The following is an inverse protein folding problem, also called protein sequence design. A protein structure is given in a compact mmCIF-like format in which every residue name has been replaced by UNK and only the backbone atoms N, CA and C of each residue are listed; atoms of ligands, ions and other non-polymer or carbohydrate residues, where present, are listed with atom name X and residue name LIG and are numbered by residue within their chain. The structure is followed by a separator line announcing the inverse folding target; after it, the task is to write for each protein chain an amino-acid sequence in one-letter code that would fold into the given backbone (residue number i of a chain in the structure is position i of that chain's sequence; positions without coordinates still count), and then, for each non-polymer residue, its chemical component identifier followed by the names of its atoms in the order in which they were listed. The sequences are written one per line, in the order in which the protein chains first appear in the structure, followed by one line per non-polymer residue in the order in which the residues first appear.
data_IF_855339726076
#
_entry.id   IF_855339726076
#
_cell.length_a   1.000
_cell.length_b   1.000
_cell.length_c   1.000
_cell.angle_alpha   90.00
_cell.angle_beta   90.00
_cell.angle_gamma   90.00
#
_symmetry.space_group_name_H-M   'P 1'
#
loop_
_entity.id
_entity.type
_entity.pdbx_description
1 polymer ?
#
# COMPACT_ATOMS: atom_id res chain seq x y z
N UNK A 1 -15.41 -26.93 -9.64
CA UNK A 1 -14.69 -25.28 -9.43
C UNK A 1 -13.26 -26.06 -9.90
N UNK A 2 -12.66 -25.56 -11.02
CA UNK A 2 -11.47 -25.86 -11.81
C UNK A 2 -10.43 -24.97 -10.71
N UNK A 3 -9.25 -25.67 -9.96
CA UNK A 3 -8.33 -24.92 -9.14
C UNK A 3 -7.52 -23.79 -9.53
N UNK A 4 -7.55 -23.44 -8.85
CA UNK A 4 -6.64 -21.72 -9.21
C UNK A 4 -5.15 -22.28 -9.66
N UNK A 5 -4.42 -21.98 -10.68
CA UNK A 5 -2.95 -22.09 -10.91
C UNK A 5 -2.33 -21.83 -9.92
N UNK A 6 -1.00 -22.30 -10.04
CA UNK A 6 0.17 -21.78 -8.73
C UNK A 6 -0.17 -20.46 -9.12
N UNK A 7 0.32 -19.79 -10.51
CA UNK A 7 0.70 -18.68 -10.28
C UNK A 7 -0.49 -17.39 -9.79
N UNK A 8 -1.21 -17.84 -9.30
CA UNK A 8 -2.69 -16.98 -9.38
C UNK A 8 -2.42 -16.73 -7.90
N UNK A 9 -2.34 -18.12 -7.19
CA UNK A 9 -2.25 -18.05 -5.82
C UNK A 9 -1.18 -17.33 -5.38
N UNK A 10 0.00 -17.18 -5.80
CA UNK A 10 1.30 -16.77 -5.82
C UNK A 10 1.03 -15.35 -6.02
N UNK A 11 0.22 -14.58 -6.94
CA UNK A 11 0.03 -13.33 -7.03
C UNK A 11 -0.75 -12.79 -6.38
N UNK A 12 -1.53 -13.73 -5.66
CA UNK A 12 -2.75 -12.92 -4.79
C UNK A 12 -2.44 -13.13 -3.18
N UNK A 13 -1.28 -13.77 -2.80
CA UNK A 13 -0.71 -13.98 -1.55
C UNK A 13 0.24 -12.54 -1.99
N UNK A 14 1.32 -12.64 -3.03
CA UNK A 14 2.24 -11.49 -2.94
C UNK A 14 1.49 -9.90 -3.25
N UNK A 15 -0.05 -9.84 -4.07
CA UNK A 15 -0.29 -8.59 -4.12
C UNK A 15 -1.09 -8.28 -2.06
N UNK A 16 -1.49 -9.58 -1.25
CA UNK A 16 -1.66 -8.95 -0.22
C UNK A 16 -0.88 -8.91 0.87
N UNK A 17 0.49 -9.61 0.66
CA UNK A 17 0.88 -10.24 2.08
C UNK A 17 1.32 -8.46 2.75
N UNK A 18 2.19 -7.59 1.84
CA UNK A 18 2.26 -5.98 2.23
C UNK A 18 1.39 -5.31 3.35
N UNK A 19 0.14 -5.47 2.59
CA UNK A 19 -0.66 -5.10 3.47
C UNK A 19 -1.23 -5.59 4.54
N UNK A 20 -1.45 -6.53 4.58
CA UNK A 20 -1.71 -7.78 6.38
C UNK A 20 -0.38 -7.28 6.82
N UNK A 21 0.86 -7.48 6.43
CA UNK A 21 2.07 -7.35 7.58
C UNK A 21 1.85 -6.05 8.28
N UNK A 22 1.46 -4.81 7.57
CA UNK A 22 1.68 -3.88 8.01
C UNK A 22 0.25 -3.66 9.26
N UNK A 23 -0.75 -3.95 9.02
CA UNK A 23 -1.90 -4.40 9.82
C UNK A 23 -1.28 -4.53 10.79
N UNK A 24 -0.92 -6.29 10.73
CA UNK A 24 -0.54 -6.72 11.86
C UNK A 24 0.41 -5.71 13.21
N UNK A 25 1.64 -4.58 12.65
CA UNK A 25 2.18 -4.27 12.68
C UNK A 25 1.44 -2.95 13.34
N UNK A 26 0.79 -2.67 13.01
CA UNK A 26 -0.20 -1.19 12.95
C UNK A 26 -0.97 -1.57 14.86
N UNK A 27 -1.83 -2.92 14.54
CA UNK A 27 -2.57 -3.32 15.77
C UNK A 27 -1.68 -2.71 16.95
N UNK A 28 -0.47 -2.79 17.30
CA UNK A 28 0.34 -2.00 17.99
C UNK A 28 0.68 -1.09 17.89
N UNK A 29 -0.01 0.25 16.88
CA UNK A 29 0.79 1.51 16.67
C UNK A 29 -0.32 2.53 17.71
N UNK A 30 0.93 3.05 18.68
CA UNK A 30 0.77 3.94 19.73
C UNK A 30 -0.25 5.59 18.93
N UNK A 31 -1.41 5.58 19.51
CA UNK A 31 -2.14 6.45 19.22
C UNK A 31 -1.30 8.32 19.13
N UNK A 32 -0.96 8.14 19.64
CA UNK A 32 0.04 9.48 20.29
C UNK A 32 1.06 9.42 20.82
N UNK A 33 2.10 10.15 19.90
CA UNK A 33 3.86 10.20 20.81
C UNK A 33 4.53 11.27 22.04
N UNK A 34 4.43 10.43 22.79
CA UNK A 34 4.57 10.63 24.27
C UNK A 34 6.15 10.18 24.87
N UNK A 35 6.39 10.94 25.54
CA UNK A 35 7.75 10.16 26.18
C UNK A 35 7.71 9.19 26.49
N UNK A 36 6.44 8.11 27.08
CA UNK A 36 6.26 6.93 27.33
C UNK A 36 5.74 6.03 26.12
N UNK A 37 5.91 6.60 24.96
CA UNK A 37 5.52 5.92 23.73
C UNK A 37 6.46 6.08 22.69
N UNK A 38 7.38 6.66 22.57
CA UNK A 38 8.62 7.52 21.94
C UNK A 38 9.25 6.72 21.49
N UNK A 39 9.93 5.53 22.48
CA UNK A 39 10.75 4.12 21.90
C UNK A 39 9.68 3.21 20.97
N UNK A 40 8.46 3.01 21.49
CA UNK A 40 7.59 2.10 20.42
C UNK A 40 7.71 2.47 19.27
N UNK A 41 7.19 4.27 19.27
CA UNK A 41 6.91 4.84 18.04
C UNK A 41 8.23 4.48 16.88
N UNK A 42 9.26 4.94 17.73
CA UNK A 42 10.72 5.11 16.48
C UNK A 42 10.64 3.24 16.27
N UNK A 43 10.87 2.75 17.76
CA UNK A 43 11.46 1.10 16.80
C UNK A 43 10.37 0.48 15.94
N UNK A 44 8.93 1.12 15.77
CA UNK A 44 7.59 0.74 14.71
C UNK A 44 8.07 0.64 13.49
N UNK A 45 8.22 2.28 13.55
CA UNK A 45 8.30 2.93 12.28
C UNK A 45 9.75 2.40 11.74
N UNK A 46 10.79 2.31 12.77
CA UNK A 46 12.34 1.87 11.75
C UNK A 46 11.73 0.01 10.98
N UNK A 47 11.16 -0.58 11.77
CA UNK A 47 10.16 -2.00 11.19
C UNK A 47 9.58 -1.81 10.17
N UNK A 48 9.06 -0.98 10.02
CA UNK A 48 8.19 -0.67 8.89
C UNK A 48 8.63 0.42 7.13
N UNK A 49 9.62 1.06 7.52
CA UNK A 49 10.24 1.53 6.74
C UNK A 49 10.44 0.64 5.31
N UNK A 50 10.96 -0.87 5.72
CA UNK A 50 11.03 -1.77 4.58
C UNK A 50 9.44 -2.04 3.46
N UNK A 51 8.64 -1.93 4.74
CA UNK A 51 7.21 -2.65 4.60
C UNK A 51 6.21 -1.91 3.79
N UNK A 52 6.36 -0.63 4.14
CA UNK A 52 5.49 0.55 3.71
C UNK A 52 5.73 0.62 2.03
N UNK A 53 7.18 0.82 1.16
CA UNK A 53 7.04 1.19 0.31
C UNK A 53 6.84 -0.39 -0.63
N UNK A 54 6.61 -1.76 0.02
CA UNK A 54 5.75 -2.93 -0.90
C UNK A 54 4.82 -2.53 -1.42
N UNK A 55 3.86 -1.71 -0.35
CA UNK A 55 2.59 -1.53 -0.66
C UNK A 55 2.14 -1.10 -2.26
N UNK A 56 3.24 -0.58 -2.81
CA UNK A 56 3.36 0.22 -4.13
C UNK A 56 3.59 -1.51 -5.67
N UNK A 57 3.61 -2.87 -4.28
CA UNK A 57 4.22 -4.22 -5.30
C UNK A 57 3.13 -4.52 -6.28
N UNK A 58 1.41 -4.27 -5.46
CA UNK A 58 0.70 -5.15 -5.88
C UNK A 58 -0.44 -4.42 -6.96
N UNK A 59 -0.32 -3.01 -7.08
CA UNK A 59 -0.70 -2.25 -8.56
C UNK A 59 0.33 -2.74 -9.41
N UNK A 60 1.52 -2.81 -9.20
CA UNK A 60 2.55 -3.27 -10.50
C UNK A 60 2.61 -4.59 -10.81
N UNK A 61 2.34 -5.39 -10.10
CA UNK A 61 1.79 -6.86 -10.06
C UNK A 61 0.71 -7.11 -10.68
N UNK A 62 -0.17 -6.47 -10.49
CA UNK A 62 -1.75 -6.45 -11.36
C UNK A 62 -1.47 -6.41 -12.46
N UNK A 63 -1.27 -4.74 -13.16
CA UNK A 63 -0.53 -3.75 -13.70
C UNK A 63 -0.38 -4.48 -15.12
N UNK A 64 1.06 -4.90 -14.80
CA UNK A 64 1.71 -5.62 -15.82
C UNK A 64 1.29 -7.00 -16.63
N UNK A 65 0.21 -7.31 -16.26
CA UNK A 65 -0.73 -8.38 -16.71
C UNK A 65 -1.79 -7.61 -17.74
N UNK A 66 -2.00 -6.50 -17.52
CA UNK A 66 -2.81 -5.74 -18.32
C UNK A 66 -2.15 -4.88 -19.49
N UNK A 67 -0.83 -4.70 -20.02
CA UNK A 67 -0.01 -3.97 -21.09
C UNK A 67 1.16 -3.53 -20.64
N UNK A 68 2.06 -3.91 -21.36
CA UNK A 68 3.82 -3.69 -20.89
C UNK A 68 3.81 -1.92 -20.68
N UNK A 69 3.44 -1.06 -21.30
CA UNK A 69 2.74 0.17 -20.81
C UNK A 69 2.34 0.77 -19.41
N UNK A 70 1.12 -0.32 -19.05
CA UNK A 70 0.62 0.03 -18.10
C UNK A 70 1.77 -0.40 -16.70
N UNK A 71 2.24 -1.55 -16.79
CA UNK A 71 3.37 -2.01 -15.99
C UNK A 71 4.26 -0.88 -15.92
N UNK A 72 4.89 -0.71 -17.25
CA UNK A 72 5.88 0.52 -16.81
C UNK A 72 5.32 1.82 -15.59
N UNK A 73 4.43 2.14 -16.56
CA UNK A 73 3.43 3.35 -15.81
C UNK A 73 3.09 2.80 -14.22
N UNK A 74 2.32 1.98 -14.12
CA UNK A 74 2.26 1.32 -12.72
C UNK A 74 3.63 0.99 -11.72
N UNK A 75 4.77 0.95 -12.50
CA UNK A 75 6.02 1.09 -11.72
C UNK A 75 6.84 2.09 -10.94
N UNK A 76 6.85 3.50 -12.57
CA UNK A 76 7.02 4.57 -11.79
C UNK A 76 5.99 5.26 -10.90
N UNK A 77 5.02 5.30 -11.10
CA UNK A 77 3.93 5.99 -9.79
C UNK A 77 4.06 5.02 -8.59
N UNK A 78 4.04 3.57 -8.79
CA UNK A 78 4.41 3.50 -7.54
C UNK A 78 6.33 3.00 -6.70
N UNK A 79 7.38 3.94 -7.46
CA UNK A 79 8.02 4.19 -6.89
C UNK A 79 8.03 5.57 -6.48
N UNK A 80 7.38 6.24 -7.19
CA UNK A 80 6.80 7.89 -6.61
C UNK A 80 6.37 7.45 -5.54
N UNK A 81 4.83 6.76 -5.27
CA UNK A 81 4.67 6.46 -3.92
C UNK A 81 5.55 6.14 -3.07
N UNK A 82 6.26 5.03 -3.13
CA UNK A 82 7.63 4.38 -2.27
C UNK A 82 8.63 5.00 -2.01
N UNK A 83 9.08 5.72 -2.66
CA UNK A 83 9.67 6.82 -1.88
C UNK A 83 9.46 8.09 -1.13
N UNK A 84 8.51 8.85 -2.10
CA UNK A 84 7.66 10.11 -0.92
C UNK A 84 7.09 9.57 0.64
N UNK A 85 6.64 8.25 0.63
CA UNK A 85 5.96 7.48 1.79
C UNK A 85 6.85 6.94 2.46
N UNK A 86 8.16 6.45 1.90
CA UNK A 86 9.48 6.23 2.96
C UNK A 86 9.97 7.52 3.79
N UNK A 87 10.08 8.30 3.03
CA UNK A 87 10.30 9.95 3.05
C UNK A 87 9.21 10.05 4.33
N UNK A 88 8.19 10.29 4.26
CA UNK A 88 7.15 10.39 5.65
C UNK A 88 7.51 9.25 6.93
N UNK A 89 7.83 7.95 6.45
CA UNK A 89 7.70 7.44 7.54
C UNK A 89 9.18 7.56 8.25
N UNK A 90 10.20 7.92 7.66
CA UNK A 90 11.14 8.05 8.12
C UNK A 90 11.17 9.70 8.90
N UNK A 91 10.92 10.68 8.56
CA UNK A 91 10.62 12.20 9.22
C UNK A 91 9.70 12.02 10.27
N UNK A 92 8.48 11.77 10.08
CA UNK A 92 7.08 11.69 11.20
C UNK A 92 7.31 10.53 11.85
N UNK A 93 7.63 9.40 11.29
CA UNK A 93 7.44 8.25 12.33
C UNK A 93 9.06 8.12 13.07
N UNK A 94 10.07 7.84 12.48
CA UNK A 94 11.71 7.58 13.20
C UNK A 94 12.53 8.98 13.86
N UNK A 95 12.26 10.05 12.66
CA UNK A 95 13.07 10.87 13.43
C UNK A 95 12.34 11.94 14.35
N UNK A 96 11.03 11.79 14.76
CA UNK A 96 10.25 12.69 15.11
C UNK A 96 10.29 11.94 16.45
N UNK A 97 10.14 10.47 16.73
CA UNK A 97 10.73 9.59 17.78
C UNK A 97 11.48 9.75 18.74
N UNK A 98 12.91 9.96 17.47
CA UNK A 98 14.10 9.96 18.66
C UNK A 98 14.44 11.28 18.66
N UNK A 99 13.96 12.32 18.40
CA UNK A 99 13.79 14.06 19.06
C UNK A 99 12.76 13.83 19.95
N UNK A 100 11.64 13.02 20.06
CA UNK A 100 10.68 12.65 21.27
C UNK A 100 11.80 12.19 22.85
N UNK A 101 12.64 11.25 22.85
CA UNK A 101 13.37 10.61 23.44
C UNK A 101 14.35 11.39 23.64
N UNK A 102 14.93 12.40 23.10
CA UNK A 102 16.03 13.22 23.08
C UNK A 102 15.44 14.89 23.86
N UNK A 103 13.98 14.71 24.30
CA UNK A 103 13.26 15.76 24.30
C UNK A 103 13.37 17.25 23.65
N UNK A 104 13.58 16.77 22.28
CA UNK A 104 13.61 18.13 21.80
C UNK A 104 12.26 18.44 21.87
N UNK A 105 11.97 20.09 21.47
CA UNK A 105 10.70 20.67 21.03
C UNK A 105 10.41 20.51 19.36
N UNK A 106 11.66 20.04 18.47
CA UNK A 106 11.98 20.31 17.46
C UNK A 106 10.86 19.25 16.70
N UNK A 107 10.25 17.91 17.15
CA UNK A 107 9.73 16.95 16.73
C UNK A 107 8.04 17.44 15.48
N UNK A 108 7.29 18.57 15.80
CA UNK A 108 6.60 18.88 14.94
C UNK A 108 6.88 19.39 13.42
N UNK A 109 8.60 19.94 13.57
CA UNK A 109 8.95 19.99 12.14
C UNK A 109 8.83 18.92 11.49
N UNK A 110 9.27 17.36 11.96
CA UNK A 110 9.88 16.77 11.18
C UNK A 110 8.13 15.81 11.01
N UNK A 111 6.90 16.32 11.87
CA UNK A 111 5.68 15.30 11.70
C UNK A 111 5.06 16.28 10.17
N UNK A 112 5.13 17.93 10.25
CA UNK A 112 4.97 18.22 8.85
C UNK A 112 5.46 18.03 8.08
N UNK A 113 6.92 17.97 7.50
CA UNK A 113 7.49 17.60 6.66
C UNK A 113 6.73 16.38 6.39
N UNK A 114 6.97 15.38 7.33
CA UNK A 114 6.37 14.12 6.75
C UNK A 114 4.87 14.00 6.27
N UNK A 115 4.28 14.64 6.41
CA UNK A 115 2.97 15.26 6.31
C UNK A 115 2.78 15.82 4.98
N UNK A 116 3.65 16.52 4.38
CA UNK A 116 3.54 17.31 3.39
C UNK A 116 4.04 16.10 1.79
N UNK A 117 5.13 15.45 2.38
CA UNK A 117 5.36 13.94 1.69
C UNK A 117 4.51 13.06 1.54
N UNK A 118 3.48 12.82 2.64
CA UNK A 118 2.42 12.22 2.70
C UNK A 118 1.44 12.77 1.58
N UNK A 119 0.68 13.68 1.21
CA UNK A 119 0.08 13.68 0.43
C UNK A 119 0.80 13.49 -1.25
N UNK A 120 1.20 13.82 -1.41
CA UNK A 120 2.53 13.46 -2.93
C UNK A 120 2.01 11.92 -3.03
N UNK A 121 2.77 11.15 -1.83
CA UNK A 121 2.24 9.49 -1.81
C UNK A 121 0.73 8.88 -1.56
N UNK A 122 0.15 9.35 -1.32
CA UNK A 122 -1.27 8.91 -1.07
C UNK A 122 -1.86 9.55 -2.46
N UNK A 123 -1.57 10.31 -2.93
CA UNK A 123 -2.48 10.98 -4.17
C UNK A 123 -2.11 10.15 -5.27
N UNK A 124 -0.44 9.67 -5.22
CA UNK A 124 -0.21 8.80 -6.15
C UNK A 124 -0.44 7.67 -6.15
N UNK A 125 -0.94 7.17 -5.20
CA UNK A 125 -1.02 5.41 -5.30
C UNK A 125 -3.00 5.68 -5.04
N UNK A 126 -3.35 6.70 -5.22
CA UNK A 126 -5.14 6.58 -5.53
C UNK A 126 -5.23 6.58 -7.33
N UNK A 127 -4.48 7.12 -7.64
CA UNK A 127 -4.17 7.54 -8.91
C UNK A 127 -4.10 6.02 -10.07
N UNK A 128 -2.73 5.39 -9.12
CA UNK A 128 -2.73 3.95 -9.36
C UNK A 128 -3.48 3.03 -9.28
N UNK A 129 -4.13 3.23 -7.75
CA UNK A 129 -5.68 1.71 -7.68
C UNK A 129 -6.71 2.53 -8.82
N UNK A 130 -7.22 3.73 -9.28
CA UNK A 130 -7.95 4.18 -9.91
C UNK A 130 -7.66 3.67 -11.13
N UNK A 131 -6.68 3.82 -11.35
CA UNK A 131 -5.74 3.57 -13.07
C UNK A 131 -5.39 1.36 -13.13
N UNK A 132 -4.92 1.07 -12.27
CA UNK A 132 -4.79 -0.22 -12.09
C UNK A 132 -6.52 -0.93 -12.43
N UNK A 133 -7.44 -0.57 -11.44
CA UNK A 133 -8.43 -0.99 -11.80
C UNK A 133 -9.50 -1.03 -12.62
N UNK A 134 -9.10 0.29 -13.32
CA UNK A 134 -10.08 0.41 -14.46
C UNK A 134 -9.14 -0.44 -15.71
N UNK A 135 -8.51 -0.96 -16.12
CA UNK A 135 -7.45 -1.77 -16.93
C UNK A 135 -8.19 -2.83 -16.44
N UNK A 136 -8.18 -3.50 -15.27
CA UNK A 136 -8.39 -4.58 -14.62
C UNK A 136 -10.10 -5.16 -15.18
N UNK A 137 -10.68 -3.99 -14.82
CA UNK A 137 -12.20 -4.23 -15.23
C UNK A 137 -12.11 -3.80 -16.97
N UNK A 138 -11.73 -3.73 -17.62
CA UNK A 138 -11.18 -3.84 -18.95
C UNK A 138 -11.05 -5.05 -19.64
N UNK A 139 -10.52 -5.85 -18.89
CA UNK A 139 -9.16 -6.67 -19.76
C UNK A 139 -9.73 -8.28 -18.89
N UNK A 140 -10.45 -7.53 -18.18
CA UNK A 140 -11.17 -9.42 -17.55
C UNK A 140 -12.80 -9.65 -18.14
N UNK A 141 -12.74 -8.48 -18.56
CA UNK A 141 -14.36 -8.63 -19.19
C UNK A 141 -15.88 -8.86 -18.30
N UNK A 142 -16.63 -9.14 -18.91
CA UNK A 142 -17.84 -9.30 -18.51
C UNK A 142 -17.98 -9.97 -17.05
N UNK A 143 -17.42 -11.10 -17.00
CA UNK A 143 -17.77 -12.06 -16.26
C UNK A 143 -17.08 -12.24 -14.57
N UNK A 144 -16.12 -10.67 -14.58
CA UNK A 144 -15.24 -10.68 -13.84
C UNK A 144 -15.39 -8.69 -13.56
N UNK A 145 -16.94 -8.39 -14.05
CA UNK A 145 -16.77 -7.05 -13.75
C UNK A 145 -17.60 -6.61 -12.74
N UNK A 146 -18.17 -6.99 -12.01
CA UNK A 146 -18.39 -6.65 -10.70
C UNK A 146 -17.62 -7.36 -9.92
N UNK A 147 -16.64 -8.09 -9.52
CA UNK A 147 -15.14 -8.16 -9.08
C UNK A 147 -14.13 -7.15 -9.10
N UNK A 148 -13.78 -7.41 -10.47
CA UNK A 148 -12.89 -5.98 -10.74
C UNK A 148 -13.23 -4.11 -10.07
N UNK A 149 -15.00 -4.34 -10.45
CA UNK A 149 -15.71 -2.87 -9.35
C UNK A 149 -15.19 -3.07 -8.38
N UNK A 150 -15.69 -4.23 -7.52
CA UNK A 150 -15.50 -3.99 -5.98
C UNK A 150 -13.78 -4.59 -5.53
N UNK A 151 -13.55 -4.51 -5.98
CA UNK A 151 -11.87 -4.97 -5.85
C UNK A 151 -11.45 -3.66 -6.13
N UNK A 152 -11.55 -2.59 -6.94
CA UNK A 152 -11.39 -0.96 -7.23
C UNK A 152 -12.12 -0.48 -6.05
N UNK A 153 -12.94 -0.18 -6.09
CA UNK A 153 -13.37 0.70 -4.79
C UNK A 153 -13.24 0.31 -3.60
N UNK A 154 -12.97 -1.09 -3.07
CA UNK A 154 -11.99 -1.51 -1.84
C UNK A 154 -10.54 -0.70 -1.50
N UNK A 155 -9.95 -0.98 -2.82
CA UNK A 155 -8.42 -0.29 -3.27
C UNK A 155 -8.65 1.06 -3.41
N UNK A 156 -9.52 1.89 -3.23
CA UNK A 156 -9.62 3.55 -3.92
C UNK A 156 -10.33 4.33 -2.55
N UNK A 157 -10.84 3.30 -1.95
CA UNK A 157 -11.77 3.56 -0.61
C UNK A 157 -10.51 3.45 0.18
N UNK A 158 -9.79 1.99 0.30
CA UNK A 158 -8.56 2.00 1.18
C UNK A 158 -7.33 3.63 1.15
N UNK A 159 -7.19 3.73 -0.49
CA UNK A 159 -6.32 4.61 -0.55
C UNK A 159 -6.98 6.45 -0.22
N UNK A 160 -8.15 6.09 -0.12
CA UNK A 160 -8.62 7.62 0.32
C UNK A 160 -8.79 7.71 1.55
N UNK A 161 -9.00 6.27 2.82
CA UNK A 161 -8.82 6.73 3.98
C UNK A 161 -7.09 6.57 4.60
N UNK A 162 -6.26 6.40 3.94
CA UNK A 162 -5.12 7.17 3.72
C UNK A 162 -4.40 8.08 3.86
N UNK A 163 -4.81 9.21 3.38
CA UNK A 163 -5.02 10.45 3.26
C UNK A 163 -5.05 11.13 5.03
N UNK A 164 -5.54 10.61 5.59
CA UNK A 164 -5.54 11.27 6.73
C UNK A 164 -5.44 10.07 8.06
N UNK A 165 -5.58 8.38 8.15
CA UNK A 165 -5.17 7.37 8.50
C UNK A 165 -4.37 6.62 7.70
N UNK A 166 -3.18 6.23 7.90
CA UNK A 166 -2.18 5.44 7.36
C UNK A 166 -2.14 3.67 8.32
N UNK A 167 -1.64 4.06 9.74
CA UNK A 167 -1.75 2.86 10.49
C UNK A 167 -2.26 2.81 11.72
N UNK A 168 -3.06 4.19 12.29
CA UNK A 168 -3.09 4.07 13.75
C UNK A 168 -4.62 3.14 13.98
N UNK A 169 -4.66 2.90 14.79
CA UNK A 169 -5.91 1.70 15.67
C UNK A 169 -6.76 3.12 15.71
N UNK A 170 -7.86 2.22 15.52
CA UNK A 170 -8.37 0.74 14.83
C UNK A 170 -8.53 1.76 12.83
N UNK A 171 -8.23 2.40 12.76
CA UNK A 171 -9.00 3.23 11.23
C UNK A 171 -7.42 2.45 10.27
N UNK A 172 -6.45 3.39 10.56
CA UNK A 172 -5.33 2.76 9.64
C UNK A 172 -5.37 0.82 9.45
N UNK A 173 -5.25 0.09 10.43
CA UNK A 173 -5.29 -1.12 10.59
C UNK A 173 -6.63 -1.45 9.72
N UNK A 174 -7.74 -1.34 9.93
CA UNK A 174 -8.67 -1.59 8.73
C UNK A 174 -8.41 -1.55 7.12
N UNK A 175 -7.83 -0.46 7.28
CA UNK A 175 -7.92 0.66 5.73
C UNK A 175 -6.76 -0.22 5.33
N UNK A 176 -6.11 -0.89 5.88
CA UNK A 176 -4.68 -1.99 5.21
C UNK A 176 -5.13 -3.50 5.02
N UNK A 177 -6.12 -3.55 6.32
CA UNK A 177 -6.47 -5.11 5.82
C UNK A 177 -7.76 -4.69 4.31
N UNK A 178 -8.48 -3.91 4.64
CA UNK A 178 -9.09 -3.54 3.21
C UNK A 178 -8.48 -3.44 1.49
N UNK A 179 -7.46 -2.69 1.87
CA UNK A 179 -6.18 -2.66 0.91
C UNK A 179 -6.11 -3.73 0.07
N UNK A 180 -5.65 -4.56 1.12
CA UNK A 180 -5.16 -6.07 0.58
C UNK A 180 -5.96 -7.14 0.12
N UNK A 181 -7.41 -6.80 0.85
CA UNK A 181 -8.52 -7.38 0.05
C UNK A 181 -9.13 -6.94 -1.32
N UNK A 182 -9.05 -5.51 -1.38
CA UNK A 182 -9.07 -5.39 -2.42
C UNK A 182 -8.06 -5.33 -3.65
N UNK A 183 -6.54 -5.60 -3.35
CA UNK A 183 -5.71 -5.84 -4.37
C UNK A 183 -5.74 -7.55 -4.62
N UNK A 184 -5.91 -8.10 -3.64
CA UNK A 184 -6.36 -9.41 -3.70
C UNK A 184 -7.23 -9.75 -4.52
N UNK A 185 -8.69 -9.12 -4.69
CA UNK A 185 -9.71 -9.43 -5.50
C UNK A 185 -9.06 -9.14 -7.05
N UNK A 186 -8.61 -8.08 -7.22
CA UNK A 186 -8.23 -7.38 -8.70
C UNK A 186 -6.98 -8.31 -9.03
N UNK A 187 -6.25 -9.11 -8.35
CA UNK A 187 -5.80 -10.13 -8.34
C UNK A 187 -6.12 -11.19 -8.69
N UNK A 188 -7.00 -11.57 -8.44
CA UNK A 188 -7.94 -13.25 -8.42
C UNK A 188 -8.44 -13.04 -9.75
N UNK A 189 -8.55 -12.22 -10.53
CA UNK A 189 -9.54 -11.58 -11.58
C UNK A 189 -8.85 -11.19 -13.25
N UNK A 190 -7.62 -10.54 -12.41
CA UNK A 190 -6.75 -10.20 -13.64
C UNK A 190 -6.45 -11.50 -14.36
N UNK A 191 -6.75 -11.10 -15.74
CA UNK A 191 -6.36 -12.23 -16.92
C UNK A 191 -4.66 -12.17 -16.47
N UNK A 192 -3.97 -13.15 -16.57
CA UNK A 192 -2.70 -14.05 -16.44
C UNK A 192 -2.28 -14.13 -17.97
N UNK A 193 -1.29 -13.66 -18.31
CA UNK A 193 -0.08 -13.51 -19.24
C UNK A 193 0.15 -15.04 -19.74
N UNK A 194 0.40 -15.44 -20.74
CA UNK A 194 1.11 -16.83 -21.09
C UNK A 194 2.38 -16.56 -20.50
N UNK A 195 2.98 -17.71 -19.46
CA UNK A 195 4.36 -18.14 -19.61
C UNK A 195 4.75 -17.69 -21.08
N UNK A 196 5.74 -16.69 -21.23
CA UNK A 196 6.95 -16.93 -22.40
C UNK A 196 7.54 -18.22 -22.54
N UNK A 197 7.08 -19.01 -23.45
CA UNK A 197 7.14 -20.40 -24.07
C UNK A 197 9.27 -20.02 -24.25
N UNK A 198 10.21 -20.78 -23.37
CA UNK A 198 11.19 -20.92 -23.77
C UNK A 198 11.49 -21.55 -25.03
N UNK A 199 12.23 -20.99 -25.96
CA UNK A 199 12.32 -21.53 -27.24
C UNK A 199 13.06 -23.08 -27.37
#
# INVERSE_FOLDING_TARGET
MTGWDRRRVLLVLTAASPGVLVAMIGVFHPAHLTDATAQTWLGMHVALLPLFPLLALAPWLVARHTGAVAGWVALALGYVFATFYTGLDLLAGAAAGALQLAGSPDRNIMFNLGNDLAVVAVWTHLGLAVLVSLLVAIRAGRRHLTLSVAGGVLVAGASWSFLDSHIYWPRGVITMIVLAAGWAVLAAVVPLRPAARTP
#
